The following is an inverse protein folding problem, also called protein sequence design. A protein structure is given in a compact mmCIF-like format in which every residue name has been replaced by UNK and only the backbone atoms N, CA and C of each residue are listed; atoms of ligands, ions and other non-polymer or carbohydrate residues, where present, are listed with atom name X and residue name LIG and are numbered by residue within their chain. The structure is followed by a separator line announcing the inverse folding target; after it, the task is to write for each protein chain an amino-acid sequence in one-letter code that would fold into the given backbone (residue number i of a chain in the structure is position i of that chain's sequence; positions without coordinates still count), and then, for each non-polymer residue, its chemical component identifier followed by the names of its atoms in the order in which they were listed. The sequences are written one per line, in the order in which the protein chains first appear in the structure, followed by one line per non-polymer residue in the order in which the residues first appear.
data_IF_019409967094
#
_entry.id   IF_019409967094
#
_cell.length_a   1.000
_cell.length_b   1.000
_cell.length_c   1.000
_cell.angle_alpha   90.00
_cell.angle_beta   90.00
_cell.angle_gamma   90.00
#
_symmetry.space_group_name_H-M   'P 1'
#
loop_
_entity.id
_entity.type
_entity.pdbx_description
1 polymer ?
#
# COMPACT_ATOMS: atom_id res chain seq x y z
N UNK A 1 57.23 21.89 2.44
CA UNK A 1 56.00 21.38 3.50
C UNK A 1 54.91 22.30 3.52
N UNK A 2 53.40 22.70 3.65
CA UNK A 2 52.60 21.38 2.78
C UNK A 2 51.64 22.49 2.46
N UNK A 3 51.41 22.70 1.37
CA UNK A 3 49.86 23.28 0.52
C UNK A 3 49.07 22.39 0.99
N UNK A 4 48.29 22.87 1.74
CA UNK A 4 46.75 22.15 2.09
C UNK A 4 45.80 22.73 1.24
N UNK A 5 45.62 22.10 0.38
CA UNK A 5 44.38 21.67 -0.74
C UNK A 5 43.09 21.95 0.12
N UNK A 6 42.41 22.90 -0.56
CA UNK A 6 40.95 23.76 0.10
C UNK A 6 40.22 22.53 -0.81
N UNK A 7 39.94 21.57 0.04
CA UNK A 7 38.63 20.36 -1.17
C UNK A 7 37.54 21.26 -1.36
N UNK A 8 37.29 22.26 -2.38
CA UNK A 8 35.66 22.33 -2.35
C UNK A 8 34.85 21.35 -2.12
N UNK A 9 34.45 21.04 -1.44
CA UNK A 9 32.93 19.94 -1.08
C UNK A 9 31.99 20.49 -1.87
N UNK A 10 31.80 19.57 -2.66
CA UNK A 10 30.63 19.82 -3.83
C UNK A 10 29.52 20.21 -3.53
N UNK A 11 28.42 20.84 -3.23
CA UNK A 11 26.71 20.80 -3.20
C UNK A 11 26.65 19.65 -2.79
N UNK A 12 26.43 18.84 -1.92
CA UNK A 12 25.63 17.26 -1.72
C UNK A 12 24.08 18.00 -1.87
N UNK A 13 24.08 16.80 -3.37
CA UNK A 13 22.68 16.79 -3.46
C UNK A 13 21.53 16.53 -2.30
N UNK A 14 20.87 17.36 -2.19
CA UNK A 14 19.90 16.89 -1.11
C UNK A 14 18.83 15.83 -1.69
N UNK A 15 19.38 14.88 -1.33
CA UNK A 15 18.33 13.65 -1.81
C UNK A 15 17.50 13.37 -0.77
N UNK A 16 16.83 14.12 -0.68
CA UNK A 16 15.31 13.78 0.30
C UNK A 16 14.26 12.74 -0.46
N UNK A 17 14.71 11.26 0.55
CA UNK A 17 13.71 10.62 -0.39
C UNK A 17 12.26 11.03 0.61
N UNK A 18 10.96 10.62 -0.13
CA UNK A 18 9.79 10.70 0.72
C UNK A 18 9.69 9.52 0.53
N UNK A 19 8.43 9.28 1.57
CA UNK A 19 7.31 7.99 1.16
C UNK A 19 5.53 9.10 1.15
N UNK A 20 4.76 9.39 0.17
CA UNK A 20 3.40 9.17 0.13
C UNK A 20 2.54 8.78 0.38
N UNK A 21 1.98 8.36 1.38
CA UNK A 21 0.66 7.15 1.64
C UNK A 21 -0.68 7.84 0.91
N UNK A 22 -1.88 7.13 0.07
CA UNK A 22 -2.98 7.81 -0.36
C UNK A 22 -4.36 7.02 0.38
N UNK A 23 -4.94 7.22 1.20
CA UNK A 23 -5.95 6.59 2.19
C UNK A 23 -7.23 7.33 0.82
N UNK A 24 -7.82 6.89 1.05
CA UNK A 24 -9.16 6.53 -0.13
C UNK A 24 -10.35 6.89 0.58
N UNK A 25 -11.25 7.52 0.22
CA UNK A 25 -12.36 7.58 0.67
C UNK A 25 -13.68 7.81 -0.19
N UNK A 26 -14.30 6.70 -0.03
CA UNK A 26 -15.40 6.72 -1.24
C UNK A 26 -16.84 6.55 -0.30
N UNK A 27 -17.49 7.00 -0.86
CA UNK A 27 -19.17 7.02 -0.68
C UNK A 27 -19.90 5.63 -0.79
N UNK A 28 -20.85 5.22 0.34
CA UNK A 28 -21.05 3.50 0.59
C UNK A 28 -21.84 3.75 -0.91
N UNK A 29 -22.38 4.40 -1.44
CA UNK A 29 -23.68 4.49 -2.84
C UNK A 29 -22.56 4.09 -4.23
N UNK A 30 -20.79 4.38 -3.90
CA UNK A 30 -20.20 4.30 -4.98
C UNK A 30 -19.52 2.43 -4.62
N UNK A 31 -19.76 1.39 -3.82
CA UNK A 31 -19.46 0.29 -3.34
C UNK A 31 -20.38 -0.63 -4.15
N UNK A 32 -21.69 -0.13 -4.06
CA UNK A 32 -22.71 -1.33 -4.33
C UNK A 32 -22.44 -1.12 -6.20
N UNK A 33 -22.48 -0.11 -6.64
CA UNK A 33 -22.56 -0.14 -7.91
C UNK A 33 -21.11 -0.55 -8.71
N UNK A 34 -21.17 -1.52 -9.29
CA UNK A 34 -20.53 -2.58 -10.02
C UNK A 34 -19.85 -1.42 -11.09
N UNK A 35 -19.37 -0.16 -10.98
CA UNK A 35 -19.42 1.19 -12.24
C UNK A 35 -18.48 2.27 -11.65
N UNK A 36 -18.03 2.31 -10.51
CA UNK A 36 -16.81 3.41 -10.68
C UNK A 36 -15.73 2.17 -11.97
N UNK A 37 -15.95 2.98 -12.87
CA UNK A 37 -15.10 2.41 -14.34
C UNK A 37 -13.74 2.19 -14.01
N UNK A 38 -12.84 1.42 -14.17
CA UNK A 38 -11.44 1.65 -14.10
C UNK A 38 -10.93 2.97 -15.06
N UNK A 39 -11.70 3.64 -16.09
CA UNK A 39 -11.23 4.80 -16.55
C UNK A 39 -11.32 6.03 -15.22
N UNK A 40 -12.53 5.75 -14.32
CA UNK A 40 -12.37 6.73 -13.30
C UNK A 40 -11.22 6.90 -12.16
N UNK A 41 -10.57 5.17 -11.88
CA UNK A 41 -9.80 5.10 -10.87
C UNK A 41 -8.75 5.64 -12.03
N UNK A 42 -8.00 5.31 -12.95
CA UNK A 42 -7.28 5.62 -13.69
C UNK A 42 -7.17 7.59 -13.89
N UNK A 43 -8.48 8.04 -14.01
CA UNK A 43 -8.81 9.36 -13.91
C UNK A 43 -7.99 10.13 -12.72
N UNK A 44 -8.44 9.69 -11.31
CA UNK A 44 -8.36 9.80 -9.95
C UNK A 44 -6.63 9.43 -9.64
N UNK A 45 -6.33 8.23 -10.09
CA UNK A 45 -4.64 7.89 -9.94
C UNK A 45 -3.95 8.73 -11.05
N UNK A 46 -3.77 9.50 -11.54
CA UNK A 46 -3.51 10.19 -12.36
C UNK A 46 -3.65 11.71 -11.66
N UNK A 47 -4.02 11.89 -11.46
CA UNK A 47 -4.66 13.37 -10.34
C UNK A 47 -3.59 13.51 -9.19
N UNK A 48 -3.58 12.22 -8.16
CA UNK A 48 -3.19 11.98 -7.30
C UNK A 48 -1.79 12.25 -7.60
N UNK A 49 -1.22 11.55 -8.42
CA UNK A 49 0.20 11.10 -8.52
C UNK A 49 0.65 12.88 -8.92
N UNK A 50 -0.18 13.33 -10.05
CA UNK A 50 0.59 15.09 -10.24
C UNK A 50 0.22 15.96 -9.12
N UNK A 51 -0.58 15.46 -8.17
CA UNK A 51 -1.07 16.84 -6.70
C UNK A 51 0.13 16.32 -6.06
N UNK A 52 0.43 15.25 -5.64
CA UNK A 52 1.99 14.95 -5.20
C UNK A 52 3.19 15.40 -5.49
N UNK A 53 3.33 15.12 -6.65
CA UNK A 53 4.42 15.47 -7.54
C UNK A 53 4.37 17.13 -7.52
N UNK A 54 3.60 17.71 -7.27
CA UNK A 54 3.61 19.84 -7.35
C UNK A 54 3.78 19.84 -5.80
N UNK A 55 4.11 18.98 -4.94
CA UNK A 55 4.22 19.52 -3.42
C UNK A 55 5.58 18.93 -3.02
N UNK A 56 5.93 17.99 -3.64
CA UNK A 56 7.63 17.24 -3.18
C UNK A 56 8.36 17.22 -4.20
N UNK A 57 9.75 17.87 -3.56
CA UNK A 57 10.97 17.06 -4.35
C UNK A 57 11.77 16.20 -3.68
N UNK A 58 12.34 15.69 -4.66
CA UNK A 58 13.15 14.62 -4.79
C UNK A 58 12.91 13.20 -4.99
N UNK A 59 13.09 12.14 -5.07
CA UNK A 59 12.97 10.66 -4.91
C UNK A 59 12.01 10.47 -3.95
N UNK A 60 11.28 9.68 -4.71
CA UNK A 60 9.88 9.49 -3.68
C UNK A 60 9.21 8.18 -4.03
N UNK A 61 8.28 7.83 -3.08
CA UNK A 61 7.54 6.40 -3.05
C UNK A 61 5.84 7.07 -2.92
N UNK A 62 4.79 6.80 -4.23
CA UNK A 62 3.71 7.06 -3.70
C UNK A 62 2.46 5.65 -3.70
N UNK A 63 2.32 5.44 -2.46
CA UNK A 63 1.48 4.19 -2.13
C UNK A 63 0.18 4.33 -2.33
N UNK A 64 -0.42 3.91 -2.82
CA UNK A 64 -1.79 3.51 -3.05
C UNK A 64 -2.24 2.51 -2.85
N UNK A 65 -4.16 2.02 -2.20
CA UNK A 65 -4.73 0.86 -1.75
C UNK A 65 -4.73 -0.41 -2.71
N UNK A 66 -5.13 -1.31 -2.47
CA UNK A 66 -5.25 -2.79 -2.69
C UNK A 66 -6.54 -2.46 -3.74
N UNK A 67 -6.94 -3.30 -4.38
CA UNK A 67 -8.35 -3.78 -4.80
C UNK A 67 -9.41 -2.92 -5.08
N UNK A 68 -8.99 -1.34 -5.06
CA UNK A 68 -9.48 -0.59 -5.76
C UNK A 68 -9.46 -0.43 -7.36
N UNK A 69 -8.40 -0.98 -8.31
CA UNK A 69 -8.32 -1.56 -9.42
C UNK A 69 -8.75 -2.56 -9.98
N UNK A 70 -9.90 -3.47 -10.50
CA UNK A 70 -10.26 -4.35 -10.11
C UNK A 70 -10.51 -5.16 -11.84
N UNK A 71 -10.27 -6.35 -12.17
CA UNK A 71 -10.07 -7.00 -13.59
C UNK A 71 -11.58 -7.99 -13.23
N UNK A 72 -12.58 -7.76 -12.42
CA UNK A 72 -13.25 -8.50 -11.95
C UNK A 72 -13.08 -9.92 -12.16
N UNK A 73 -13.40 -10.83 -13.07
CA UNK A 73 -13.59 -12.41 -13.27
C UNK A 73 -12.10 -12.43 -14.20
N UNK A 74 -11.91 -11.51 -14.34
CA UNK A 74 -10.55 -11.48 -15.17
C UNK A 74 -9.43 -11.68 -14.38
N UNK A 75 -8.11 -11.77 -14.87
CA UNK A 75 -6.75 -12.25 -13.85
C UNK A 75 -6.40 -10.58 -13.57
N UNK A 76 -5.85 -10.25 -12.78
CA UNK A 76 -5.47 -8.71 -12.38
C UNK A 76 -4.31 -8.22 -13.74
N UNK A 77 -3.54 -9.46 -14.09
CA UNK A 77 -2.64 -9.10 -15.08
C UNK A 77 -3.39 -8.38 -16.40
N UNK A 78 -4.64 -8.42 -16.98
CA UNK A 78 -5.42 -7.70 -17.96
C UNK A 78 -5.36 -6.87 -17.92
N UNK A 79 -4.71 -5.73 -16.48
CA UNK A 79 -5.02 -4.56 -16.17
C UNK A 79 -3.66 -3.79 -15.84
N UNK A 80 -2.49 -4.81 -16.28
CA UNK A 80 -1.17 -4.17 -16.27
C UNK A 80 -0.68 -3.39 -17.06
N UNK A 81 -0.72 -3.30 -18.18
CA UNK A 81 -0.34 -2.38 -19.29
C UNK A 81 -1.44 -1.47 -19.38
N UNK A 82 -2.57 -1.52 -19.00
CA UNK A 82 -3.80 0.02 -18.85
C UNK A 82 -3.19 0.67 -17.58
N UNK A 83 -2.55 -0.19 -16.14
CA UNK A 83 -2.29 0.60 -15.22
C UNK A 83 -0.64 1.37 -15.23
N UNK A 84 -0.01 0.71 -15.66
CA UNK A 84 1.35 0.97 -16.20
C UNK A 84 1.61 2.03 -17.34
N UNK A 85 0.83 2.28 -18.18
CA UNK A 85 0.55 3.04 -19.24
C UNK A 85 -0.09 4.70 -18.65
N UNK A 86 -0.80 4.27 -18.17
CA UNK A 86 -1.39 5.75 -16.74
C UNK A 86 -0.18 6.00 -15.84
N UNK A 87 0.37 5.56 -15.37
CA UNK A 87 1.20 5.67 -14.43
C UNK A 87 2.63 6.66 -14.90
N UNK A 88 2.94 5.78 -15.78
CA UNK A 88 4.17 6.18 -16.97
C UNK A 88 3.83 7.70 -17.62
N UNK A 89 2.87 7.63 -18.10
CA UNK A 89 2.25 8.88 -18.79
C UNK A 89 2.31 10.09 -18.20
N UNK A 90 2.33 9.74 -16.58
CA UNK A 90 2.74 10.77 -15.97
C UNK A 90 3.77 11.63 -15.10
N UNK A 91 4.64 10.21 -15.35
CA UNK A 91 6.21 10.35 -14.52
C UNK A 91 7.14 10.09 -15.54
N UNK A 92 6.74 10.34 -16.98
CA UNK A 92 7.83 10.39 -18.37
C UNK A 92 8.55 11.86 -17.84
N UNK A 93 8.00 12.66 -17.38
CA UNK A 93 8.15 14.42 -17.81
C UNK A 93 8.68 14.43 -16.37
N UNK A 94 9.11 13.55 -15.21
CA UNK A 94 9.63 13.74 -14.27
C UNK A 94 10.73 13.50 -14.54
N UNK A 95 11.85 14.90 -13.61
CA UNK A 95 13.30 14.00 -13.63
C UNK A 95 13.88 12.98 -12.75
N UNK A 96 12.78 13.12 -11.77
CA UNK A 96 12.54 12.36 -10.36
C UNK A 96 12.82 11.41 -10.65
N UNK A 97 13.09 10.13 -9.56
CA UNK A 97 13.01 8.73 -9.74
C UNK A 97 11.97 8.42 -8.61
N UNK A 98 10.47 8.59 -9.04
CA UNK A 98 9.54 8.38 -8.66
C UNK A 98 8.92 7.03 -8.95
N UNK A 99 8.04 6.14 -7.50
CA UNK A 99 7.79 5.11 -7.87
C UNK A 99 6.39 4.84 -7.48
N UNK A 100 5.33 4.63 -8.08
CA UNK A 100 3.63 4.42 -7.79
C UNK A 100 3.56 2.97 -7.26
N UNK A 101 3.15 2.85 -6.21
CA UNK A 101 2.60 1.27 -5.68
C UNK A 101 1.09 1.32 -5.44
N UNK A 102 0.86 0.25 -6.44
CA UNK A 102 -0.89 0.06 -6.65
C UNK A 102 -0.94 -1.37 -6.94
N UNK A 103 -2.45 -1.40 -5.64
CA UNK A 103 -2.93 -2.61 -5.99
C UNK A 103 -4.20 -3.25 -7.01
N UNK A 104 -3.56 -4.38 -7.70
CA UNK A 104 -4.73 -4.95 -8.74
C UNK A 104 -5.26 -6.22 -7.91
N UNK A 105 -6.59 -6.05 -7.96
CA UNK A 105 -7.21 -7.47 -7.53
C UNK A 105 -8.00 -7.99 -9.21
N UNK A 106 -8.60 -9.27 -9.18
CA UNK A 106 -8.96 -9.84 -10.61
C UNK A 106 -9.69 -11.20 -9.70
N UNK A 107 -9.84 -12.08 -11.03
CA UNK A 107 -10.27 -13.50 -10.22
C UNK A 107 -11.30 -13.58 -9.65
N UNK A 108 -12.79 -12.80 -9.26
CA UNK A 108 -13.63 -12.73 -8.54
C UNK A 108 -14.31 -14.08 -9.02
N UNK A 109 -14.68 -14.45 -7.91
CA UNK A 109 -15.28 -16.00 -7.55
C UNK A 109 -16.08 -15.93 -6.57
N UNK A 110 -17.73 -16.84 -6.78
CA UNK A 110 -18.36 -16.51 -5.11
C UNK A 110 -18.25 -15.73 -4.59
N UNK A 111 -18.09 -14.23 -4.81
CA UNK A 111 -17.83 -13.25 -3.79
C UNK A 111 -16.49 -12.69 -3.25
N UNK A 112 -15.40 -13.77 -3.74
CA UNK A 112 -14.05 -13.56 -3.21
C UNK A 112 -13.14 -13.36 -4.16
N UNK A 113 -12.24 -12.69 -4.09
CA UNK A 113 -11.03 -12.05 -4.86
C UNK A 113 -10.19 -13.03 -4.97
N UNK A 114 -9.34 -13.43 -5.86
CA UNK A 114 -8.36 -14.64 -5.56
C UNK A 114 -6.93 -14.40 -6.34
N UNK A 115 -7.31 -13.63 -6.99
CA UNK A 115 -5.97 -12.62 -8.09
C UNK A 115 -5.45 -11.61 -7.41
N UNK A 116 -4.80 -11.56 -6.57
CA UNK A 116 -4.31 -9.87 -5.46
C UNK A 116 -3.17 -9.66 -5.67
N UNK A 117 -2.72 -8.74 -6.29
CA UNK A 117 -1.44 -8.25 -6.63
C UNK A 117 -0.72 -6.81 -6.53
N UNK A 118 0.45 -6.72 -5.78
CA UNK A 118 0.41 -5.42 -5.61
C UNK A 118 1.70 -5.51 -6.59
N UNK A 119 1.98 -4.12 -7.53
CA UNK A 119 2.80 -3.68 -8.01
C UNK A 119 3.68 -2.37 -7.92
N UNK A 120 4.82 -2.22 -8.20
CA UNK A 120 5.52 -1.05 -8.48
C UNK A 120 6.05 -0.97 -10.00
N UNK A 121 5.95 0.81 -10.01
CA UNK A 121 5.75 1.59 -11.37
C UNK A 121 6.95 2.48 -11.22
N UNK A 122 7.67 2.54 -12.09
CA UNK A 122 8.22 4.14 -12.44
C UNK A 122 8.39 4.38 -13.51
N UNK A 123 8.76 5.53 -14.14
CA UNK A 123 8.64 5.77 -15.82
C UNK A 123 8.83 4.96 -16.54
N UNK A 124 10.00 3.95 -16.29
CA UNK A 124 10.20 2.59 -17.48
C UNK A 124 9.43 1.47 -17.28
N UNK A 125 8.46 1.23 -16.26
CA UNK A 125 7.09 0.14 -15.87
C UNK A 125 7.45 -0.36 -14.82
N UNK A 126 7.12 -1.72 -14.97
CA UNK A 126 7.27 -2.71 -13.57
C UNK A 126 8.30 -3.01 -12.97
N UNK A 127 9.21 -2.45 -12.21
CA UNK A 127 9.95 -3.15 -11.35
C UNK A 127 9.86 -3.72 -10.23
N UNK A 128 8.49 -4.04 -9.69
CA UNK A 128 8.08 -5.13 -7.99
C UNK A 128 6.92 -5.42 -8.85
N UNK A 129 6.53 -6.68 -8.48
CA UNK A 129 5.46 -7.22 -8.15
C UNK A 129 5.37 -8.42 -7.40
N UNK A 130 4.57 -8.07 -6.61
CA UNK A 130 4.41 -9.03 -5.40
C UNK A 130 2.79 -9.91 -5.25
N UNK A 131 2.12 -11.07 -5.79
CA UNK A 131 1.39 -11.43 -5.31
C UNK A 131 1.00 -12.07 -4.17
N UNK A 132 -0.27 -11.69 -3.33
CA UNK A 132 -0.36 -11.74 -2.08
C UNK A 132 -0.42 -13.31 -1.48
N UNK A 133 0.17 -13.58 -0.59
CA UNK A 133 0.69 -15.19 0.29
C UNK A 133 0.15 -15.31 1.48
N UNK A 134 -0.53 -14.39 2.36
CA UNK A 134 -1.25 -14.57 3.33
C UNK A 134 -2.74 -14.36 3.33
N UNK A 135 -3.56 -15.57 3.51
CA UNK A 135 -4.46 -15.23 3.43
C UNK A 135 -5.86 -15.12 4.65
N UNK A 136 -6.45 -14.30 4.10
CA UNK A 136 -7.48 -14.09 5.86
C UNK A 136 -8.01 -15.20 5.98
N UNK A 137 -8.88 -15.19 7.69
CA UNK A 137 -9.61 -16.61 7.76
C UNK A 137 -10.87 -16.97 7.15
N UNK A 138 -11.33 -16.00 6.25
CA UNK A 138 -12.82 -16.22 5.50
C UNK A 138 -11.42 -17.35 3.83
N UNK A 139 -10.68 -16.49 3.57
CA UNK A 139 -9.89 -16.88 2.48
C UNK A 139 -9.51 -18.68 2.43
N UNK A 140 -8.98 -18.58 3.82
CA UNK A 140 -8.18 -20.24 4.10
C UNK A 140 -9.65 -21.00 3.87
N UNK A 141 -10.47 -20.83 4.56
CA UNK A 141 -11.86 -21.74 3.95
C UNK A 141 -11.85 -22.80 2.50
N UNK A 142 -11.16 -22.13 1.61
CA UNK A 142 -10.96 -22.28 -0.08
C UNK A 142 -9.65 -22.88 -0.02
N UNK A 143 -9.59 -24.10 0.35
CA UNK A 143 -8.09 -24.31 0.57
C UNK A 143 -7.52 -24.08 -0.72
N UNK A 144 -8.62 -25.07 -2.07
CA UNK A 144 -8.11 -24.68 -3.23
C UNK A 144 -7.79 -23.71 -3.79
N UNK A 145 -8.89 -22.07 -3.58
CA UNK A 145 -8.16 -21.51 -4.37
C UNK A 145 -6.92 -20.66 -3.66
N UNK A 146 -6.72 -20.91 -2.40
CA UNK A 146 -5.42 -20.24 -1.63
C UNK A 146 -4.33 -21.18 -2.53
N UNK A 147 -4.59 -22.15 -2.24
CA UNK A 147 -2.88 -23.20 -2.70
C UNK A 147 -2.95 -22.54 -4.58
N UNK A 148 -4.29 -22.28 -5.21
CA UNK A 148 -3.41 -22.18 -6.87
C UNK A 148 -3.31 -20.27 -7.11
N UNK A 149 -3.95 -19.28 -6.42
CA UNK A 149 -3.82 -18.54 -6.61
C UNK A 149 -3.28 -17.52 -5.43
N UNK A 150 -2.58 -17.63 -4.46
CA UNK A 150 -1.86 -16.97 -3.17
C UNK A 150 -0.44 -17.37 -4.05
N UNK A 151 0.99 -17.05 -4.06
CA UNK A 151 1.85 -17.30 -3.79
C UNK A 151 2.05 -17.76 -2.50
N UNK A 152 3.34 -18.90 -2.92
CA UNK A 152 3.59 -19.86 -1.81
C UNK A 152 4.65 -19.40 -0.34
N UNK A 153 5.00 -18.62 -0.83
CA UNK A 153 5.57 -17.82 0.50
C UNK A 153 5.28 -16.10 0.09
N UNK A 154 6.19 -15.60 0.87
CA UNK A 154 6.23 -14.28 1.20
C UNK A 154 7.96 -13.41 0.18
N UNK A 155 8.69 -14.47 -0.30
CA UNK A 155 9.60 -14.08 -1.46
C UNK A 155 9.67 -14.81 -2.51
N UNK A 156 8.21 -15.68 -2.65
CA UNK A 156 8.07 -16.03 -4.28
C UNK A 156 8.29 -14.64 -5.06
N UNK A 157 8.79 -14.79 -6.36
CA UNK A 157 8.84 -13.91 -7.70
C UNK A 157 7.16 -13.96 -8.39
N UNK A 158 6.40 -13.12 -8.26
CA UNK A 158 5.54 -13.13 -9.53
C UNK A 158 6.04 -12.84 -10.69
N UNK A 159 5.79 -13.64 -11.44
CA UNK A 159 6.40 -13.51 -12.99
C UNK A 159 7.69 -12.96 -13.43
N UNK A 160 8.46 -13.61 -12.84
CA UNK A 160 10.11 -13.01 -12.44
C UNK A 160 10.31 -11.96 -12.18
N UNK A 161 9.54 -11.08 -11.66
CA UNK A 161 9.29 -10.03 -10.37
C UNK A 161 9.59 -10.02 -8.73
N UNK A 162 10.61 -9.94 -8.60
CA UNK A 162 10.52 -9.83 -7.02
C UNK A 162 9.50 -8.81 -6.33
N UNK A 163 9.27 -8.51 -5.30
CA UNK A 163 8.35 -7.88 -4.34
C UNK A 163 9.29 -6.72 -4.03
N UNK A 164 10.56 -7.03 -3.73
CA UNK A 164 11.43 -5.82 -3.55
C UNK A 164 11.91 -5.27 -4.21
N UNK A 165 12.28 -3.79 -4.23
CA UNK A 165 12.78 -2.91 -5.02
C UNK A 165 13.83 -2.20 -4.35
N UNK A 166 14.79 -1.61 -4.69
CA UNK A 166 15.64 -0.88 -4.43
C UNK A 166 15.41 0.90 -5.19
N UNK A 167 15.33 1.78 -3.77
CA UNK A 167 15.13 3.20 -4.15
C UNK A 167 16.23 4.03 -3.41
N UNK A 168 17.45 4.73 -4.38
CA UNK A 168 18.40 5.54 -3.50
C UNK A 168 18.85 4.73 -2.18
N UNK A 169 19.08 3.08 -2.23
CA UNK A 169 20.03 2.21 -1.61
C UNK A 169 19.00 1.64 -0.45
N UNK A 170 17.48 2.30 -0.73
CA UNK A 170 16.74 1.34 0.48
C UNK A 170 16.04 0.88 -0.30
N UNK A 171 15.78 -0.31 0.57
CA UNK A 171 15.25 -1.49 -0.02
C UNK A 171 13.48 -1.49 0.40
N UNK A 172 12.65 -1.55 -0.80
CA UNK A 172 11.03 -1.84 -0.35
C UNK A 172 10.37 -2.80 -0.27
N UNK A 173 9.63 -3.49 0.21
CA UNK A 173 9.10 -4.91 0.21
C UNK A 173 7.14 -4.20 -0.08
N UNK A 174 6.98 -4.94 -1.13
CA UNK A 174 5.31 -5.05 -1.10
C UNK A 174 4.84 -6.05 -0.87
N UNK A 175 3.68 -5.46 -0.22
CA UNK A 175 2.49 -6.20 1.20
C UNK A 175 1.46 -6.17 0.63
N UNK A 176 0.83 -7.31 0.06
CA UNK A 176 -0.77 -6.80 -0.21
C UNK A 176 -1.92 -7.01 1.00
N UNK A 177 -2.42 -6.24 1.34
CA UNK A 177 -3.52 -6.28 2.62
C UNK A 177 -2.61 -7.26 4.13
N UNK A 178 -3.68 -8.48 3.99
CA UNK A 178 -3.48 -9.46 5.19
C UNK A 178 -2.12 -10.12 5.03
N UNK A 179 -1.20 -9.92 3.86
CA UNK A 179 0.42 -10.31 3.95
C UNK A 179 0.91 -9.66 5.39
N UNK A 180 0.42 -8.41 5.52
CA UNK A 180 1.46 -8.60 7.25
C UNK A 180 1.03 -8.96 8.18
N UNK A 181 0.30 -9.61 8.37
CA UNK A 181 -0.44 -10.52 9.47
C UNK A 181 0.65 -11.93 9.17
N UNK A 182 1.03 -12.10 7.75
CA UNK A 182 2.11 -13.07 7.97
C UNK A 182 3.26 -12.85 7.87
N UNK A 183 3.88 -11.61 7.93
CA UNK A 183 5.47 -11.44 8.26
C UNK A 183 5.62 -10.68 9.52
N UNK A 184 4.82 -11.55 10.83
CA UNK A 184 5.06 -11.59 12.08
C UNK A 184 5.20 -13.10 12.40
N UNK A 185 4.86 -13.51 11.66
CA UNK A 185 4.70 -15.33 11.76
C UNK A 185 6.08 -15.48 12.01
N UNK A 186 6.06 -16.70 12.91
CA UNK A 186 7.68 -17.48 12.94
C UNK A 186 8.33 -18.47 11.95
N UNK A 187 9.67 -17.99 11.80
CA UNK A 187 10.05 -18.10 10.33
C UNK A 187 10.11 -17.68 9.48
N UNK A 188 9.63 -16.52 9.54
CA UNK A 188 9.61 -15.17 8.58
C UNK A 188 10.61 -14.23 9.09
N UNK A 189 11.72 -14.33 8.24
CA UNK A 189 12.52 -13.22 8.16
C UNK A 189 12.25 -12.14 8.02
N UNK A 190 13.04 -11.58 7.99
CA UNK A 190 13.46 -10.02 7.18
C UNK A 190 14.41 -10.11 6.33
N UNK A 191 13.93 -10.60 5.25
CA UNK A 191 14.97 -10.50 4.51
C UNK A 191 15.51 -9.41 3.60
N UNK A 192 16.34 -8.48 4.33
CA UNK A 192 16.89 -7.17 3.50
C UNK A 192 16.25 -5.94 3.15
N UNK A 193 15.12 -6.13 3.78
CA UNK A 193 14.07 -5.26 3.78
C UNK A 193 14.02 -3.64 4.70
N UNK A 194 13.81 -2.49 4.48
CA UNK A 194 14.75 -1.45 4.99
C UNK A 194 13.31 -1.03 5.36
N UNK A 195 11.71 -0.76 4.19
CA UNK A 195 10.44 -0.42 4.43
C UNK A 195 9.63 -1.39 3.69
N UNK A 196 8.54 -1.45 4.48
CA UNK A 196 7.59 -2.27 4.40
C UNK A 196 6.39 -1.24 3.82
N UNK A 197 5.58 -1.55 2.64
CA UNK A 197 4.53 -1.14 1.75
C UNK A 197 3.50 -1.82 1.81
N UNK A 198 2.64 -1.56 2.45
CA UNK A 198 1.07 -2.51 2.61
C UNK A 198 0.10 -1.91 1.67
N UNK A 199 -0.23 -2.68 0.75
CA UNK A 199 -1.43 -2.02 -0.07
C UNK A 199 -2.92 -2.75 0.79
N UNK A 200 -3.57 -1.89 1.55
CA UNK A 200 -4.37 -2.37 2.29
C UNK A 200 -5.85 -2.55 1.04
N UNK A 201 -6.69 -3.27 1.54
CA UNK A 201 -7.94 -3.04 0.24
C UNK A 201 -8.92 -2.31 0.70
N UNK A 202 -9.24 -2.85 2.22
CA UNK A 202 -10.45 -1.66 2.33
C UNK A 202 -11.47 -1.73 3.86
N UNK A 203 -11.86 -0.85 4.42
CA UNK A 203 -12.50 -0.71 5.99
C UNK A 203 -14.14 0.06 5.86
N UNK A 204 -14.81 -0.41 6.09
CA UNK A 204 -16.44 -0.35 5.74
C UNK A 204 -16.81 -0.28 7.35
N UNK A 205 -18.18 0.81 7.39
CA UNK A 205 -18.88 0.97 8.83
C UNK A 205 -19.18 -0.26 9.09
N UNK A 206 -18.92 0.00 10.80
CA UNK A 206 -19.08 -1.03 11.58
C UNK A 206 -20.91 -1.67 11.28
N UNK A 207 -21.37 -2.86 11.60
CA UNK A 207 -22.68 -3.49 11.53
C UNK A 207 -23.23 -3.46 10.64
N UNK A 208 -22.32 -2.47 9.49
CA UNK A 208 -23.30 -2.71 7.90
C UNK A 208 -24.25 -3.87 7.72
N UNK A 209 -25.55 -4.19 7.90
CA UNK A 209 -26.16 -5.31 7.66
C UNK A 209 -26.53 -5.51 6.44
N UNK A 210 -26.16 -4.87 5.30
CA UNK A 210 -26.21 -5.12 3.84
C UNK A 210 -26.14 -6.51 2.86
N UNK A 211 -27.23 -7.15 3.27
CA UNK A 211 -27.21 -9.09 3.49
C UNK A 211 -27.06 -8.79 1.61
N UNK A 212 -25.96 -8.66 1.10
CA UNK A 212 -25.38 -9.17 -0.43
C UNK A 212 -24.03 -9.87 -0.24
N UNK A 213 -23.33 -9.33 0.72
CA UNK A 213 -21.89 -9.59 1.20
C UNK A 213 -22.23 -10.47 2.58
N UNK A 214 -22.62 -11.51 2.75
CA UNK A 214 -22.62 -11.66 4.69
C UNK A 214 -21.35 -11.51 5.48
N UNK A 215 -21.05 -10.16 5.97
CA UNK A 215 -20.25 -10.15 6.69
C UNK A 215 -20.81 -10.03 8.34
N UNK A 216 -22.46 -10.15 8.20
CA UNK A 216 -23.61 -10.44 9.68
C UNK A 216 -22.80 -11.47 10.56
N UNK A 217 -22.10 -12.30 10.57
CA UNK A 217 -21.53 -12.85 11.05
C UNK A 217 -19.73 -12.66 11.36
N UNK A 218 -19.08 -12.10 10.51
CA UNK A 218 -17.72 -12.49 10.40
C UNK A 218 -16.75 -11.27 10.47
N UNK A 219 -17.33 -10.30 11.41
CA UNK A 219 -16.23 -9.58 12.07
C UNK A 219 -15.84 -8.78 11.48
N UNK A 220 -15.97 -8.24 10.21
CA UNK A 220 -15.48 -6.33 9.67
C UNK A 220 -16.23 -5.47 10.31
N UNK A 221 -16.32 -5.24 11.36
CA UNK A 221 -16.35 -4.05 11.91
C UNK A 221 -15.07 -2.96 12.35
N UNK A 222 -15.13 -2.13 11.47
CA UNK A 222 -13.67 -1.46 11.43
C UNK A 222 -12.62 -1.86 12.17
N UNK A 223 -11.87 -2.68 11.34
CA UNK A 223 -10.35 -3.27 12.08
C UNK A 223 -9.42 -2.51 11.88
N UNK A 224 -9.66 -1.09 11.16
CA UNK A 224 -8.37 0.07 11.13
C UNK A 224 -7.62 0.09 12.13
N UNK A 225 -8.47 0.32 13.62
CA UNK A 225 -7.25 0.02 14.68
C UNK A 225 -6.91 -1.40 15.23
N UNK A 226 -7.08 -2.56 14.58
CA UNK A 226 -6.79 -3.42 15.51
C UNK A 226 -5.24 -4.11 13.97
N UNK A 227 -5.87 -3.29 12.47
CA UNK A 227 -4.81 -3.58 11.38
C UNK A 227 -3.83 -2.76 11.68
N UNK A 228 -3.38 -0.80 12.11
CA UNK A 228 -3.02 -0.51 12.76
C UNK A 228 -1.91 -0.91 13.56
N UNK A 229 -2.62 -1.68 14.97
CA UNK A 229 -1.97 -1.86 15.68
C UNK A 229 -1.34 -3.28 15.88
N UNK A 230 -1.98 -4.40 15.47
CA UNK A 230 -1.60 -5.94 15.14
C UNK A 230 -1.10 -6.19 13.82
N UNK A 231 -1.38 -5.58 12.70
CA UNK A 231 -1.08 -5.68 11.29
C UNK A 231 0.29 -5.00 11.33
N UNK A 232 0.22 -3.80 11.01
CA UNK A 232 1.45 -2.89 10.70
C UNK A 232 2.67 -2.89 11.80
N UNK A 233 2.50 -2.86 13.26
CA UNK A 233 3.16 -2.50 14.60
C UNK A 233 3.60 -4.01 15.03
N UNK A 234 2.96 -4.91 14.37
CA UNK A 234 3.31 -5.83 14.49
C UNK A 234 4.77 -6.75 13.47
N UNK A 235 4.45 -6.40 12.24
CA UNK A 235 5.25 -6.33 10.96
C UNK A 235 6.65 -5.78 11.48
N UNK A 236 6.18 -4.49 11.87
CA UNK A 236 7.50 -3.59 12.29
C UNK A 236 8.20 -4.10 13.31
N UNK A 237 7.59 -4.53 14.26
CA UNK A 237 8.28 -4.98 15.26
C UNK A 237 9.49 -6.07 15.16
N UNK A 238 8.74 -7.18 14.31
CA UNK A 238 9.71 -8.31 14.02
C UNK A 238 10.49 -8.03 12.93
N UNK A 239 10.22 -7.09 12.20
CA UNK A 239 11.25 -6.97 11.03
C UNK A 239 11.84 -5.34 11.57
N UNK A 240 11.48 -4.82 12.53
CA UNK A 240 12.58 -3.68 12.99
C UNK A 240 12.87 -2.69 12.05
N UNK A 241 11.97 -2.47 11.33
CA UNK A 241 11.30 -1.59 9.93
C UNK A 241 10.40 -0.88 9.90
N UNK A 242 10.05 0.38 9.38
CA UNK A 242 8.75 1.37 9.11
C UNK A 242 8.19 0.71 8.19
N UNK A 243 6.81 0.38 8.67
CA UNK A 243 5.41 -0.08 7.93
C UNK A 243 4.93 1.33 7.22
N UNK A 244 4.26 1.50 5.75
CA UNK A 244 3.60 2.64 5.47
C UNK A 244 2.30 1.86 4.81
N UNK A 245 1.00 2.28 4.76
CA UNK A 245 -0.21 1.72 4.70
C UNK A 245 -0.93 2.60 3.92
N UNK A 246 -1.44 2.20 3.14
CA UNK A 246 -2.76 2.74 1.99
C UNK A 246 -4.10 2.23 2.29
N UNK A 247 -4.96 2.67 2.53
CA UNK A 247 -6.24 1.83 2.72
C UNK A 247 -7.57 2.72 1.71
N UNK A 248 -8.33 2.11 1.55
CA UNK A 248 -9.88 2.63 0.84
C UNK A 248 -10.77 2.42 2.41
N UNK A 249 -11.95 3.68 2.40
CA UNK A 249 -12.45 3.82 3.57
C UNK A 249 -14.17 3.95 2.71
N UNK A 250 -14.90 3.00 2.76
CA UNK A 250 -15.96 3.15 2.22
C UNK A 250 -16.98 3.35 3.16
N UNK A 251 -18.24 4.51 2.65
CA UNK A 251 -19.13 4.95 3.31
C UNK A 251 -19.16 5.23 4.74
N UNK A 252 -17.78 5.86 5.13
CA UNK A 252 -17.29 6.13 6.61
C UNK A 252 -16.44 7.40 6.58
N UNK A 253 -15.97 7.93 7.32
CA UNK A 253 -15.13 8.83 7.58
C UNK A 253 -13.27 8.34 7.76
N UNK A 254 -12.44 9.07 6.98
CA UNK A 254 -11.16 8.06 8.19
C UNK A 254 -10.66 9.20 9.06
N UNK A 255 -10.77 8.21 10.42
CA UNK A 255 -10.06 8.02 11.27
C UNK A 255 -8.83 9.64 11.58
N UNK A 256 -8.96 10.59 12.29
CA UNK A 256 -7.93 11.74 11.92
C UNK A 256 -6.82 10.92 12.65
N UNK A 257 -6.80 9.87 13.55
CA UNK A 257 -5.41 9.52 13.99
C UNK A 257 -5.62 8.18 13.88
N UNK A 258 -5.77 7.30 12.39
CA UNK A 258 -5.23 6.38 11.79
C UNK A 258 -4.20 6.33 11.14
N UNK A 259 -2.64 5.66 12.03
CA UNK A 259 -1.46 6.04 11.17
C UNK A 259 -1.37 5.12 9.95
N UNK A 260 -0.95 5.79 9.07
CA UNK A 260 -0.33 5.30 7.52
C UNK A 260 0.87 4.85 7.16
N UNK A 261 1.38 5.47 8.35
CA UNK A 261 3.23 5.11 8.42
C UNK A 261 3.51 4.99 10.27
N UNK A 262 3.69 3.78 10.19
CA UNK A 262 3.91 3.06 11.51
C UNK A 262 6.00 2.64 11.99
N UNK A 263 5.95 2.72 13.13
CA UNK A 263 7.38 2.24 13.43
C UNK A 263 7.51 2.00 15.19
N UNK A 264 7.68 0.20 14.79
CA UNK A 264 7.63 0.07 16.58
C UNK A 264 8.75 0.51 18.10
N UNK A 265 8.02 1.41 18.25
CA UNK A 265 8.99 2.02 19.26
C UNK A 265 8.09 2.13 20.78
N UNK A 266 7.52 0.88 20.81
CA UNK A 266 6.32 0.15 22.58
C UNK A 266 7.71 -0.42 22.91
N UNK A 267 8.94 -0.53 22.91
CA UNK A 267 9.58 -1.83 23.47
C UNK A 267 9.02 -3.04 23.52
N UNK A 268 9.00 -3.64 24.41
CA UNK A 268 8.82 -4.81 24.99
C UNK A 268 6.96 -5.54 25.08
N UNK A 269 6.08 -4.44 24.99
CA UNK A 269 4.61 -3.88 24.96
C UNK A 269 4.37 -4.96 24.01
N UNK A 270 3.19 -5.71 24.84
CA UNK A 270 2.51 -6.17 23.71
C UNK A 270 1.58 -5.07 22.25
N UNK A 271 1.11 -5.86 21.00
CA UNK A 271 0.82 -4.84 20.38
C UNK A 271 -1.29 -4.29 20.62
N UNK A 272 -1.54 -5.39 21.48
CA UNK A 272 -2.68 -5.17 22.20
C UNK A 272 -2.77 -4.10 23.35
N UNK A 273 -1.78 -3.28 23.81
CA UNK A 273 -1.26 -2.58 24.81
C UNK A 273 -0.74 -1.15 24.24
N UNK A 274 -0.19 -0.85 22.69
CA UNK A 274 0.23 0.06 22.48
C UNK A 274 -0.99 0.52 22.35
N UNK A 275 0.05 2.22 22.35
CA UNK A 275 -1.33 3.49 21.49
C UNK A 275 -0.63 3.86 20.12
N UNK A 276 -1.56 4.33 19.72
CA UNK A 276 -0.78 5.40 18.27
C UNK A 276 -0.24 5.97 18.29
N UNK A 277 -0.15 6.87 19.65
CA UNK A 277 0.86 8.26 19.49
C UNK A 277 2.59 6.94 19.70
N UNK A 278 2.39 5.71 20.54
CA UNK A 278 3.92 5.01 20.24
C UNK A 278 4.26 4.78 19.39
N UNK A 279 3.61 4.64 18.18
CA UNK A 279 4.46 3.67 17.15
C UNK A 279 3.78 4.37 15.93
N UNK A 280 3.15 5.60 16.13
CA UNK A 280 2.93 6.17 14.93
C UNK A 280 4.05 7.56 14.28
N UNK A 281 4.07 7.24 13.32
CA UNK A 281 4.99 8.07 11.86
C UNK A 281 4.48 9.50 11.85
N UNK A 282 4.74 10.58 12.25
CA UNK A 282 4.02 11.53 11.93
C UNK A 282 4.35 12.24 10.13
N UNK A 283 3.40 12.25 9.10
CA UNK A 283 3.72 12.67 8.02
C UNK A 283 4.24 14.25 8.36
N UNK A 284 4.89 14.96 7.77
CA UNK A 284 5.34 16.33 7.47
C UNK A 284 4.65 16.83 6.97
N UNK A 285 3.76 16.56 5.59
CA UNK A 285 2.83 17.33 5.42
C UNK A 285 1.32 16.23 5.32
N UNK A 286 0.00 16.97 5.16
CA UNK A 286 -1.10 16.32 4.88
C UNK A 286 -2.19 16.98 3.83
N UNK A 287 -2.77 16.56 3.06
CA UNK A 287 -3.90 17.60 2.25
C UNK A 287 -4.53 16.30 1.91
N UNK A 288 -6.02 16.66 1.17
CA UNK A 288 -6.74 16.31 0.92
C UNK A 288 -7.06 16.83 -0.53
N UNK A 289 -7.44 15.77 -1.24
CA UNK A 289 -7.76 16.30 -3.35
C UNK A 289 -9.35 15.51 -3.28
N UNK A 290 -10.36 15.70 -3.56
CA UNK A 290 -11.45 15.62 -3.89
C UNK A 290 -11.57 15.47 -5.19
N UNK A 291 -11.63 14.38 -6.14
CA UNK A 291 -11.79 13.88 -7.88
C UNK A 291 -12.28 13.18 -7.52
N UNK A 292 -14.04 13.27 -8.72
CA UNK A 292 -14.59 12.20 -8.93
C UNK A 292 -15.63 11.98 -8.00
N UNK A 293 -16.23 12.38 -7.07
CA UNK A 293 -16.47 12.39 -5.59
C UNK A 293 -15.74 11.19 -4.44
N UNK A 294 -14.89 10.74 -5.10
CA UNK A 294 -13.77 10.39 -4.11
C UNK A 294 -12.81 11.81 -3.04
N UNK A 295 -12.29 11.09 -1.92
CA UNK A 295 -11.39 11.98 -1.62
C UNK A 295 -9.78 11.58 -0.85
N UNK A 296 -8.82 11.26 -1.98
CA UNK A 296 -7.75 11.54 -1.39
C UNK A 296 -7.41 12.19 0.18
N UNK A 297 -7.20 11.00 0.56
CA UNK A 297 -6.27 11.93 2.01
C UNK A 297 -4.78 11.53 1.81
N UNK A 298 -3.80 12.44 1.50
CA UNK A 298 -2.86 12.23 1.26
C UNK A 298 -1.54 12.79 2.44
N UNK A 299 -0.81 12.00 2.75
CA UNK A 299 0.33 12.21 3.87
C UNK A 299 1.78 11.79 3.26
N UNK A 300 2.29 12.71 3.74
CA UNK A 300 3.88 13.42 3.03
C UNK A 300 4.68 12.33 4.22
N UNK A 301 5.51 11.68 4.33
CA UNK A 301 6.78 10.80 5.14
C UNK A 301 7.84 11.58 4.63
N UNK A 302 8.90 11.89 5.51
CA UNK A 302 10.36 12.90 4.57
C UNK A 302 11.36 11.54 5.33
N UNK A 303 12.23 10.81 4.96
CA UNK A 303 13.25 10.23 5.41
C UNK A 303 14.48 10.36 5.15
#
# INVERSE_FOLDING_TARGET
MNETTKETVSPGINNSNWISTVILKLDEKQRDKNEIKNEIHFQILSDVICCILSKVEGDGIILFPAGWINAGEDRAKELYDKTVECITSVLKKEKRNVFVCIGIDGNHKDGLTCDQIALAIDKSGIRARGRKFYPTEKEEKYEDLVKNNFAKNYLVEEDGYSRIFPLNGIRYYLSVCYDIFGLKEDGIENKNTDVILNLVHCFCPKGSKDMKYEEGKSGVSSGDSYYARHGFGSASKKWACPVFGAAVFYGRKVPERWPSGVMWNAGDKSTQKCKYEEISLQPAERFERNINGCTAHIRIYCS
#
